data_IF_355245134364
#
_entry.id   IF_355245134364
#
_cell.length_a   1.000
_cell.length_b   1.000
_cell.length_c   1.000
_cell.angle_alpha   90.00
_cell.angle_beta   90.00
_cell.angle_gamma   90.00
#
_symmetry.space_group_name_H-M   'P 1'
#
loop_
_entity.id
_entity.type
_entity.pdbx_description
1 polymer ?
#
# COMPACT_ATOMS: atom_id res chain seq x y z
N UNK A 1 16.51 -11.90 -22.53
CA UNK A 1 15.81 -10.30 -22.12
C UNK A 1 14.91 -11.19 -20.75
N UNK A 2 15.29 -10.65 -19.72
CA UNK A 2 14.56 -10.49 -18.49
C UNK A 2 13.37 -10.23 -18.71
N UNK A 3 12.20 -10.93 -18.48
CA UNK A 3 11.01 -10.46 -18.45
C UNK A 3 10.69 -9.44 -17.59
N UNK A 4 10.33 -7.91 -17.76
CA UNK A 4 9.82 -7.15 -16.81
C UNK A 4 8.84 -7.79 -15.79
N UNK A 5 9.00 -7.27 -14.80
CA UNK A 5 7.67 -7.87 -13.98
C UNK A 5 7.30 -6.46 -13.45
N UNK A 6 5.81 -7.12 -12.56
CA UNK A 6 4.95 -5.92 -12.25
C UNK A 6 5.50 -4.76 -10.98
N UNK A 7 5.73 -3.77 -10.81
CA UNK A 7 5.95 -3.06 -9.43
C UNK A 7 5.27 -3.16 -8.76
N UNK A 8 5.00 -2.95 -7.19
CA UNK A 8 4.06 -2.52 -6.10
C UNK A 8 4.06 -1.07 -5.94
N UNK A 9 2.64 -0.38 -5.97
CA UNK A 9 2.69 1.11 -5.03
C UNK A 9 2.11 1.10 -4.14
N UNK A 10 2.82 1.36 -3.13
CA UNK A 10 2.43 1.45 -1.71
C UNK A 10 1.78 2.75 -1.23
N UNK A 11 0.86 2.97 -1.36
CA UNK A 11 0.26 4.43 -1.10
C UNK A 11 0.42 4.91 0.64
N UNK A 12 1.18 5.95 0.71
CA UNK A 12 1.14 6.54 2.05
C UNK A 12 1.39 7.70 2.44
N UNK A 13 -0.16 8.20 1.20
CA UNK A 13 0.12 9.69 1.36
C UNK A 13 -1.41 10.08 1.58
N UNK A 14 -2.02 9.47 2.66
CA UNK A 14 -3.49 9.52 2.76
C UNK A 14 -2.92 10.56 4.56
N UNK A 15 -3.83 11.01 4.26
CA UNK A 15 -4.26 12.04 5.86
C UNK A 15 -5.03 11.16 7.06
N UNK A 16 -5.18 10.40 6.29
CA UNK A 16 -5.60 9.44 7.88
C UNK A 16 -6.38 10.13 9.10
N UNK A 17 -7.28 11.06 8.35
CA UNK A 17 -8.30 11.83 9.16
C UNK A 17 -9.50 10.60 10.12
N UNK A 18 -9.22 9.80 10.01
CA UNK A 18 -10.35 8.99 10.85
C UNK A 18 -9.82 8.33 12.10
N UNK A 19 -8.23 8.73 11.67
CA UNK A 19 -7.53 7.98 12.82
C UNK A 19 -7.84 9.37 13.98
N UNK A 20 -8.27 8.73 15.28
CA UNK A 20 -8.13 9.74 16.22
C UNK A 20 -7.59 9.55 17.59
N UNK A 21 -6.32 9.05 17.65
CA UNK A 21 -5.32 8.89 18.46
C UNK A 21 -4.39 9.78 17.74
N UNK A 22 -2.90 9.74 18.87
CA UNK A 22 -1.92 10.74 18.62
C UNK A 22 -1.34 10.17 17.46
N UNK A 23 -0.68 11.15 16.58
CA UNK A 23 -0.16 11.11 15.66
C UNK A 23 -0.16 10.86 14.84
N UNK A 24 0.34 9.94 13.39
CA UNK A 24 -0.24 9.17 12.28
C UNK A 24 -0.06 8.02 12.10
N UNK A 25 -1.53 7.60 11.44
CA UNK A 25 -1.75 5.92 11.80
C UNK A 25 -0.68 5.19 11.15
N UNK A 26 -0.15 5.32 10.35
CA UNK A 26 0.80 4.66 9.83
C UNK A 26 2.06 4.79 10.88
N UNK A 27 2.49 5.77 11.44
CA UNK A 27 3.88 5.72 12.32
C UNK A 27 3.02 4.47 13.71
N UNK A 28 1.83 4.31 13.89
CA UNK A 28 1.42 3.64 15.11
C UNK A 28 2.28 2.24 15.02
N UNK A 29 3.02 1.80 16.09
CA UNK A 29 3.48 0.53 16.47
C UNK A 29 2.67 -0.61 17.12
N UNK A 30 2.80 -1.79 15.94
CA UNK A 30 2.18 -2.82 15.66
C UNK A 30 2.41 -3.58 17.00
N UNK A 31 3.33 -3.89 17.69
CA UNK A 31 3.48 -4.56 18.87
C UNK A 31 3.11 -3.78 20.25
N UNK A 32 2.65 -5.00 20.86
CA UNK A 32 2.52 -4.41 22.27
C UNK A 32 3.22 -3.90 23.00
N UNK A 33 3.02 -3.65 24.46
CA UNK A 33 3.88 -2.78 25.55
C UNK A 33 5.32 -3.37 25.51
N UNK A 34 5.39 -4.74 25.68
CA UNK A 34 6.38 -5.73 25.68
C UNK A 34 7.93 -5.68 25.33
N UNK A 35 7.67 -4.76 23.66
CA UNK A 35 9.15 -5.02 23.09
C UNK A 35 10.01 -4.65 23.66
N UNK A 36 11.37 -5.04 23.25
CA UNK A 36 12.89 -4.80 23.27
C UNK A 36 12.65 -2.66 23.06
N UNK A 37 13.09 -2.05 24.10
CA UNK A 37 13.49 -1.02 23.80
C UNK A 37 14.51 -0.22 23.10
N UNK A 38 15.00 -1.41 22.58
CA UNK A 38 16.58 -0.99 21.34
C UNK A 38 16.02 -1.16 20.04
N UNK A 39 14.61 -1.61 19.58
CA UNK A 39 14.28 -1.73 18.39
C UNK A 39 13.33 -0.85 18.11
N UNK A 40 14.01 0.32 16.83
CA UNK A 40 13.92 1.54 16.72
C UNK A 40 12.36 1.49 15.97
N UNK A 41 11.36 2.23 17.01
CA UNK A 41 9.99 2.60 16.92
C UNK A 41 9.51 2.77 15.37
N UNK A 42 10.40 3.46 14.60
CA UNK A 42 9.85 3.31 13.33
C UNK A 42 10.06 1.77 12.28
N UNK A 43 10.93 0.87 12.85
CA UNK A 43 10.61 -0.36 12.53
C UNK A 43 9.93 -1.28 12.71
N UNK A 44 8.66 -1.05 13.57
CA UNK A 44 7.56 -1.66 14.10
C UNK A 44 6.16 -1.26 13.86
N UNK A 45 6.49 0.27 13.17
CA UNK A 45 4.89 0.65 12.47
C UNK A 45 4.35 0.03 11.60
N UNK A 46 3.05 0.20 11.56
CA UNK A 46 2.12 -0.32 10.74
C UNK A 46 2.01 0.10 9.62
N UNK A 47 3.46 1.14 8.90
CA UNK A 47 4.17 1.29 7.80
C UNK A 47 5.20 0.31 7.36
N UNK A 48 5.83 0.18 8.54
CA UNK A 48 6.99 -0.58 8.43
C UNK A 48 6.76 -2.19 7.98
N UNK A 49 5.93 -2.85 8.63
CA UNK A 49 5.08 -4.02 8.56
C UNK A 49 4.76 -3.80 6.86
N UNK A 50 3.48 -3.14 6.81
CA UNK A 50 3.58 -3.03 5.15
C UNK A 50 4.31 -3.51 4.20
N UNK A 51 5.08 -2.54 4.34
CA UNK A 51 7.25 -2.27 3.27
C UNK A 51 7.57 -3.39 3.83
N UNK A 52 7.52 -4.14 4.83
CA UNK A 52 8.51 -5.20 5.03
C UNK A 52 7.67 -6.43 3.84
N UNK A 53 6.59 -6.85 3.98
CA UNK A 53 5.42 -7.46 3.16
C UNK A 53 5.85 -7.08 1.68
N UNK A 54 5.93 -6.01 1.56
CA UNK A 54 6.08 -5.62 -0.11
C UNK A 54 7.16 -6.10 -0.73
N UNK A 55 8.54 -5.39 0.31
CA UNK A 55 9.79 -5.47 -0.48
C UNK A 55 9.87 -6.91 -0.42
N UNK A 56 9.88 -8.36 0.44
CA UNK A 56 9.49 -9.78 0.50
C UNK A 56 9.10 -10.52 -0.80
N UNK A 57 8.12 -9.90 -1.37
CA UNK A 57 7.81 -10.00 -2.76
C UNK A 57 8.91 -10.48 -4.02
N UNK A 58 9.93 -9.50 -3.30
CA UNK A 58 11.42 -9.43 -4.52
C UNK A 58 10.96 -8.56 -5.76
N UNK A 59 9.67 -7.77 -5.87
CA UNK A 59 9.34 -6.93 -6.98
C UNK A 59 9.96 -5.57 -6.49
N UNK A 60 10.12 -5.13 -7.72
CA UNK A 60 9.99 -3.43 -7.03
C UNK A 60 8.89 -2.45 -6.26
N UNK A 61 9.21 -1.95 -5.56
CA UNK A 61 8.54 -1.66 -4.54
C UNK A 61 8.77 0.48 -4.35
N UNK A 62 7.32 1.07 -4.70
CA UNK A 62 7.95 2.66 -4.87
C UNK A 62 6.68 2.96 -4.15
N UNK A 63 7.28 4.06 -2.70
CA UNK A 63 6.08 4.38 -1.90
C UNK A 63 5.97 5.53 -2.69
N UNK A 64 4.60 5.94 -2.44
CA UNK A 64 4.24 7.34 -2.58
C UNK A 64 3.82 8.18 -1.41
N UNK A 65 4.36 8.97 -0.98
CA UNK A 65 3.96 9.93 0.21
C UNK A 65 4.53 11.11 0.38
N UNK A 66 3.66 11.70 1.63
CA UNK A 66 3.85 13.39 1.52
C UNK A 66 5.09 13.65 2.46
N UNK A 67 5.65 15.09 2.34
CA UNK A 67 6.50 15.74 3.09
C UNK A 67 6.82 15.41 4.74
N UNK A 68 5.24 15.22 5.09
CA UNK A 68 4.85 15.33 6.61
C UNK A 68 5.62 13.55 7.06
N UNK A 69 5.52 12.88 6.63
CA UNK A 69 5.53 11.29 6.56
C UNK A 69 6.70 11.11 5.52
N UNK A 70 7.78 11.61 5.07
CA UNK A 70 9.07 11.43 5.19
C UNK A 70 9.97 10.67 5.67
N UNK A 71 9.76 11.35 7.00
CA UNK A 71 10.75 11.14 8.26
C UNK A 71 10.84 9.68 8.48
N UNK A 72 9.78 9.28 8.41
CA UNK A 72 8.93 7.85 8.48
C UNK A 72 9.51 7.05 7.51
N UNK A 73 9.23 7.28 6.35
CA UNK A 73 9.75 6.15 5.04
C UNK A 73 11.43 5.90 4.70
N UNK A 74 11.68 7.01 4.87
CA UNK A 74 13.28 7.39 4.56
C UNK A 74 14.14 6.00 4.98
N UNK A 75 13.81 5.51 6.14
CA UNK A 75 14.56 4.68 6.73
C UNK A 75 14.36 3.23 6.25
N UNK A 76 12.97 2.87 5.62
CA UNK A 76 12.83 1.71 5.31
C UNK A 76 12.73 1.41 3.98
N UNK A 77 13.25 1.82 3.34
CA UNK A 77 13.44 1.94 1.79
C UNK A 77 14.52 3.04 1.01
N UNK A 78 15.07 2.78 -0.22
CA UNK A 78 15.64 3.79 -1.07
C UNK A 78 15.27 4.81 -1.21
N UNK A 79 15.95 5.63 -1.34
CA UNK A 79 15.13 7.20 -1.92
C UNK A 79 14.88 7.01 -2.87
N UNK A 80 15.47 6.33 -4.28
CA UNK A 80 14.82 6.42 -5.73
C UNK A 80 13.61 5.60 -6.05
N UNK A 81 13.37 4.99 -5.14
CA UNK A 81 11.73 4.13 -4.72
C UNK A 81 10.79 5.20 -3.79
N UNK A 82 10.65 6.35 -3.54
CA UNK A 82 10.06 7.19 -2.99
C UNK A 82 9.61 8.24 -4.01
N UNK A 83 8.50 8.98 -3.76
CA UNK A 83 7.46 9.75 -4.65
C UNK A 83 6.90 10.20 -3.92
N UNK A 84 7.47 11.64 -3.12
CA UNK A 84 7.27 13.12 -2.14
C UNK A 84 5.69 13.55 -2.84
N UNK A 85 4.67 13.68 -2.71
CA UNK A 85 3.72 14.57 -3.64
C UNK A 85 3.52 15.56 -2.18
N UNK A 86 3.42 16.75 -2.92
CA UNK A 86 2.82 18.76 -1.87
C UNK A 86 2.02 18.24 -1.37
N UNK A 87 2.18 18.36 0.15
CA UNK A 87 0.69 18.44 1.15
C UNK A 87 0.10 19.92 0.19
N UNK A 88 0.84 21.21 -0.15
CA UNK A 88 0.37 22.19 -0.05
C UNK A 88 0.62 22.92 -1.65
N UNK A 89 -0.19 23.34 -2.21
CA UNK A 89 0.01 23.74 -4.13
C UNK A 89 0.87 25.15 -3.58
N UNK A 90 0.96 25.38 -5.13
CA UNK A 90 2.09 26.88 -5.06
C UNK A 90 1.41 27.91 -4.63
N UNK A 91 0.42 28.24 -3.56
CA UNK A 91 -0.25 29.30 -3.08
C UNK A 91 -0.31 28.93 -1.89
N UNK A 92 0.30 27.97 -1.01
CA UNK A 92 -0.01 27.16 0.38
C UNK A 92 -0.95 26.64 1.13
N UNK A 93 -2.21 26.69 -0.02
CA UNK A 93 -3.73 25.92 0.34
C UNK A 93 -3.05 24.46 0.55
N UNK A 94 -3.55 23.57 0.63
CA UNK A 94 -3.82 22.25 1.08
C UNK A 94 -3.72 21.81 -0.48
N UNK A 95 -3.07 20.89 -0.92
CA UNK A 95 -3.29 20.32 -2.30
C UNK A 95 -4.22 19.36 -2.39
N UNK A 96 -4.93 19.26 -3.41
CA UNK A 96 -6.33 18.17 -3.56
C UNK A 96 -5.70 17.13 -4.07
N UNK A 97 -5.01 16.26 -2.51
CA UNK A 97 -4.16 15.35 -2.99
C UNK A 97 -5.21 13.89 -2.86
N UNK A 98 -5.55 13.70 -3.90
CA UNK A 98 -6.44 12.72 -3.94
C UNK A 98 -5.97 11.17 -4.33
N UNK A 99 -6.71 10.10 -3.83
CA UNK A 99 -6.15 8.42 -4.02
C UNK A 99 -5.79 9.02 -5.52
N UNK A 100 -6.50 9.29 -6.62
CA UNK A 100 -6.05 8.50 -8.09
C UNK A 100 -4.92 9.43 -8.58
N UNK A 101 -4.89 11.02 -7.65
CA UNK A 101 -3.15 11.22 -8.08
C UNK A 101 -2.26 10.64 -7.08
N UNK A 102 -1.69 10.20 -5.94
CA UNK A 102 -0.83 9.27 -5.62
C UNK A 102 -0.74 8.36 -6.61
N UNK A 103 -1.82 7.79 -7.13
CA UNK A 103 -1.76 5.86 -8.01
C UNK A 103 -0.97 7.01 -9.06
N UNK A 104 -1.97 7.74 -9.69
CA UNK A 104 -0.78 8.07 -11.57
C UNK A 104 0.63 8.75 -10.91
N UNK A 105 0.94 9.42 -9.67
CA UNK A 105 2.32 9.71 -9.22
C UNK A 105 3.43 8.41 -9.44
N UNK A 106 3.03 7.07 -8.29
CA UNK A 106 3.57 5.97 -8.14
C UNK A 106 3.51 5.49 -9.57
N UNK A 107 2.30 5.28 -10.48
CA UNK A 107 2.76 4.66 -11.62
C UNK A 107 3.68 5.13 -12.70
N UNK A 108 3.63 6.85 -12.68
CA UNK A 108 5.02 7.76 -13.30
C UNK A 108 6.01 6.79 -13.25
N UNK A 109 6.50 7.17 -11.89
CA UNK A 109 7.68 6.28 -11.55
C UNK A 109 8.37 5.79 -11.42
N UNK A 110 7.09 4.57 -12.02
CA UNK A 110 7.66 2.98 -12.39
C UNK A 110 7.34 2.56 -13.85
N UNK A 111 7.25 3.33 -14.50
CA UNK A 111 6.78 3.50 -15.39
C UNK A 111 7.19 2.05 -16.62
N UNK A 112 8.22 2.07 -16.63
CA UNK A 112 9.28 0.87 -16.99
C UNK A 112 8.36 -0.91 -16.49
N UNK A 113 8.14 -0.62 -15.47
CA UNK A 113 7.11 -2.12 -15.01
C UNK A 113 6.24 -2.62 -16.01
N UNK A 114 6.27 -4.11 -16.24
CA UNK A 114 5.30 -4.93 -16.32
C UNK A 114 3.73 -4.72 -15.94
N UNK A 115 3.44 -3.99 -15.07
CA UNK A 115 2.45 -3.80 -14.46
C UNK A 115 2.46 -2.99 -13.32
N UNK A 116 1.33 -2.94 -12.14
CA UNK A 116 1.22 -2.22 -10.84
C UNK A 116 0.12 -2.45 -10.33
N UNK A 117 0.67 -3.23 -8.63
CA UNK A 117 -0.27 -3.50 -7.39
C UNK A 117 -0.44 -1.91 -6.53
N UNK A 118 -1.76 -2.29 -6.45
CA UNK A 118 -1.36 -0.84 -5.39
C UNK A 118 -2.16 -1.45 -4.24
N UNK A 119 -1.24 -1.11 -3.43
CA UNK A 119 -0.98 -1.29 -2.39
C UNK A 119 -1.49 -0.09 -1.50
N UNK A 120 -2.57 -0.20 -0.36
CA UNK A 120 -2.45 0.89 0.62
C UNK A 120 -1.17 0.68 2.20
N UNK A 121 -1.14 1.82 2.46
CA UNK A 121 0.24 1.22 3.36
C UNK A 121 -0.09 1.27 4.82
N UNK A 122 -1.58 1.16 4.91
CA UNK A 122 -2.14 0.65 6.59
C UNK A 122 -2.52 -0.95 6.12
N UNK A 123 -1.81 -1.73 5.39
CA UNK A 123 -2.45 -3.58 5.64
C UNK A 123 -1.22 -3.91 6.06
N UNK A 124 -0.68 -4.07 6.97
CA UNK A 124 0.24 -4.86 8.05
C UNK A 124 0.34 -6.28 8.02
N UNK A 125 -0.82 -6.86 7.74
CA UNK A 125 -1.25 -8.10 7.69
C UNK A 125 -1.06 -9.03 6.38
N UNK A 126 -1.59 -7.88 5.39
CA UNK A 126 -0.90 -8.59 4.05
C UNK A 126 0.03 -9.27 3.56
N UNK A 127 0.21 -10.63 3.06
CA UNK A 127 0.84 -11.80 2.80
C UNK A 127 1.94 -11.19 1.70
N UNK A 128 3.25 -11.85 1.41
CA UNK A 128 4.10 -11.55 0.20
C UNK A 128 3.52 -12.36 -0.86
N UNK A 129 2.98 -13.13 -0.57
CA UNK A 129 2.41 -14.62 -1.21
C UNK A 129 0.94 -14.12 -2.01
N UNK A 130 0.63 -13.56 -1.21
CA UNK A 130 -0.76 -12.82 -1.92
C UNK A 130 -0.71 -11.73 -2.65
N UNK A 131 -0.12 -10.83 -2.78
CA UNK A 131 0.90 -9.80 -3.79
C UNK A 131 1.21 -10.43 -4.51
N UNK A 132 2.03 -11.31 -4.97
CA UNK A 132 2.79 -12.69 -5.67
C UNK A 132 1.54 -13.15 -6.56
N UNK A 133 0.54 -13.35 -5.80
CA UNK A 133 -0.56 -14.23 -6.95
C UNK A 133 -1.17 -13.21 -7.70
N UNK A 134 -2.23 -11.76 -7.09
CA UNK A 134 -2.40 -11.17 -7.92
C UNK A 134 -1.29 -10.76 -9.26
N UNK A 135 0.13 -10.24 -8.98
CA UNK A 135 1.04 -10.38 -9.84
C UNK A 135 0.92 -10.88 -10.74
N UNK A 136 0.98 -12.50 -10.91
CA UNK A 136 0.71 -13.41 -12.04
C UNK A 136 -0.21 -13.36 -12.85
N UNK A 137 -1.42 -13.03 -11.97
CA UNK A 137 -2.69 -12.92 -12.28
C UNK A 137 -2.94 -11.68 -14.00
N UNK A 138 -1.75 -10.95 -13.21
CA UNK A 138 -1.60 -9.76 -14.87
C UNK A 138 -1.18 -10.05 -16.09
N UNK A 139 -0.58 -11.46 -15.89
CA UNK A 139 0.24 -12.19 -17.34
C UNK A 139 -1.30 -12.38 -18.19
N UNK A 140 -2.31 -12.29 -17.78
CA UNK A 140 -3.38 -12.83 -18.43
C UNK A 140 -4.74 -11.70 -18.25
N UNK A 141 -4.83 -11.06 -17.05
CA UNK A 141 -6.06 -10.11 -17.44
C UNK A 141 -5.47 -8.29 -17.12
N UNK A 142 -6.50 -8.07 -17.48
CA UNK A 142 -5.86 -6.61 -17.62
C UNK A 142 -5.83 -6.09 -16.18
N UNK A 143 -7.33 -6.33 -15.13
CA UNK A 143 -6.65 -6.00 -13.66
C UNK A 143 -7.43 -7.46 -13.06
N UNK A 144 -6.99 -6.97 -11.99
CA UNK A 144 -6.60 -8.20 -11.27
C UNK A 144 -6.63 -7.75 -9.45
N UNK A 145 -7.49 -8.25 -8.61
CA UNK A 145 -7.46 -7.85 -7.43
C UNK A 145 -7.69 -8.85 -6.23
N UNK A 146 -6.70 -9.59 -5.22
CA UNK A 146 -6.98 -10.37 -3.82
C UNK A 146 -8.45 -10.16 -3.92
N UNK A 147 -8.70 -11.25 -3.17
CA UNK A 147 -10.06 -11.64 -2.74
C UNK A 147 -9.78 -12.73 -1.76
N UNK A 148 -10.58 -12.68 -0.46
CA UNK A 148 -10.55 -13.55 0.76
C UNK A 148 -12.38 -14.06 1.10
N UNK A 149 -12.91 -15.46 0.80
CA UNK A 149 -14.20 -15.74 0.93
C UNK A 149 -15.28 -15.12 0.59
N UNK A 150 -14.63 -14.46 -1.19
CA UNK A 150 -15.49 -14.05 -1.78
C UNK A 150 -15.84 -12.12 -1.45
N UNK A 151 -15.15 -12.15 -0.73
CA UNK A 151 -14.88 -10.48 -0.11
C UNK A 151 -13.31 -10.10 -1.00
N UNK A 152 -13.72 -8.57 -1.71
CA UNK A 152 -12.79 -8.27 -2.19
C UNK A 152 -11.40 -7.50 -1.60
N UNK A 153 -10.52 -7.38 -1.95
CA UNK A 153 -9.18 -6.56 -0.91
C UNK A 153 -8.27 -5.97 -1.86
N UNK A 154 -6.98 -6.20 -1.41
CA UNK A 154 -5.89 -5.14 -1.84
C UNK A 154 -4.70 -6.44 -1.68
N UNK A 155 -3.95 -6.52 -2.57
CA UNK A 155 -3.73 -5.45 -3.94
C UNK A 155 -4.74 -5.07 -4.78
N UNK A 156 -4.91 -4.38 -5.68
CA UNK A 156 -5.20 -4.22 -6.68
C UNK A 156 -4.44 -3.94 -7.60
N UNK A 157 -4.12 -4.82 -8.75
CA UNK A 157 -3.43 -4.96 -9.95
C UNK A 157 -3.89 -4.82 -11.25
N UNK A 158 -3.03 -3.71 -11.78
CA UNK A 158 -3.59 -3.43 -13.66
C UNK A 158 -1.78 -3.85 -14.57
N UNK A 159 -2.67 -3.97 -15.31
CA UNK A 159 -1.52 -4.55 -16.17
C UNK A 159 -0.70 -3.28 -17.34
N UNK A 160 0.39 -3.47 -17.76
CA UNK A 160 0.96 -2.49 -18.60
C UNK A 160 0.39 -1.36 -19.63
N UNK A 161 -0.96 -2.46 -20.48
CA UNK A 161 -1.64 -1.66 -21.22
C UNK A 161 -2.92 -0.46 -20.31
N UNK A 162 -3.00 -0.59 -19.09
CA UNK A 162 -3.62 0.24 -18.75
C UNK A 162 -2.94 1.74 -18.44
N UNK A 163 -1.37 2.05 -18.61
CA UNK A 163 -0.72 2.62 -18.07
C UNK A 163 -1.23 4.50 -18.45
N UNK A 164 -1.70 4.65 -19.59
CA UNK A 164 -2.02 5.75 -19.93
C UNK A 164 -3.74 5.94 -19.08
N UNK A 165 -4.11 4.97 -19.10
CA UNK A 165 -5.46 5.66 -17.70
C UNK A 165 -5.54 5.75 -16.30
N UNK A 166 -3.73 5.19 -15.75
CA UNK A 166 -3.52 5.19 -14.66
C UNK A 166 -3.00 6.60 -14.57
N UNK A 167 -1.90 6.75 -15.08
CA UNK A 167 -1.45 8.12 -15.02
C UNK A 167 -2.38 9.45 -15.24
N UNK A 168 -3.67 9.20 -15.94
CA UNK A 168 -4.84 9.93 -16.27
C UNK A 168 -5.75 10.27 -14.68
N UNK A 169 -5.45 9.76 -14.01
CA UNK A 169 -6.08 9.18 -12.32
C UNK A 169 -5.67 11.25 -11.66
N UNK A 170 -6.94 11.31 -11.26
CA UNK A 170 -7.18 12.48 -10.67
C UNK A 170 -8.10 12.66 -9.75
N UNK A 171 -8.06 13.32 -8.43
CA UNK A 171 -9.42 13.59 -7.60
C UNK A 171 -9.35 11.95 -6.51
N UNK A 172 -10.60 11.98 -5.71
CA UNK A 172 -10.25 11.03 -4.29
C UNK A 172 -11.18 9.68 -5.12
N UNK A 173 -11.21 9.25 -6.34
CA UNK A 173 -12.23 8.02 -6.48
C UNK A 173 -11.09 6.74 -6.82
N UNK A 174 -9.99 7.44 -6.59
CA UNK A 174 -8.62 6.43 -7.51
C UNK A 174 -8.97 5.36 -8.00
N UNK A 175 -8.18 4.13 -8.29
CA UNK A 175 -9.03 3.49 -9.75
C UNK A 175 -9.98 3.16 -10.04
N UNK A 176 -11.13 3.06 -9.08
CA UNK A 176 -12.28 2.29 -9.46
C UNK A 176 -13.10 2.39 -10.56
N UNK A 177 -13.12 3.51 -11.56
CA UNK A 177 -13.63 3.66 -12.71
C UNK A 177 -12.83 2.61 -13.45
N UNK A 178 -11.27 3.00 -13.43
CA UNK A 178 -10.48 1.41 -14.78
C UNK A 178 -11.24 -0.02 -14.17
N UNK A 179 -11.00 0.12 -12.77
CA UNK A 179 -11.94 -1.33 -12.67
C UNK A 179 -13.30 -1.81 -13.23
N UNK A 180 -14.00 -0.98 -12.59
CA UNK A 180 -15.20 -0.74 -13.35
C UNK A 180 -15.64 -1.02 -15.23
N UNK A 181 -14.69 -0.23 -15.79
CA UNK A 181 -14.57 -0.81 -17.29
C UNK A 181 -13.91 -1.40 -17.83
N UNK A 182 -12.71 -2.07 -17.16
CA UNK A 182 -11.78 -3.27 -17.93
C UNK A 182 -12.14 -4.39 -16.68
N UNK A 183 -12.32 -5.67 -17.75
CA UNK A 183 -12.31 -7.17 -17.12
C UNK A 183 -11.35 -7.61 -15.83
N UNK A 184 -11.79 -7.74 -15.05
CA UNK A 184 -11.61 -8.03 -14.02
C UNK A 184 -10.86 -9.29 -13.00
N UNK A 185 -9.97 -9.96 -12.87
CA UNK A 185 -9.87 -10.93 -12.05
C UNK A 185 -9.91 -11.17 -10.61
N UNK A 186 -11.17 -11.66 -10.05
CA UNK A 186 -10.67 -11.72 -8.33
C UNK A 186 -9.76 -13.69 -8.11
N UNK A 187 -8.85 -13.33 -7.75
CA UNK A 187 -7.82 -14.03 -7.28
C UNK A 187 -8.13 -14.09 -5.58
N UNK A 188 -8.55 -15.53 -5.69
CA UNK A 188 -8.97 -16.03 -4.20
C UNK A 188 -7.80 -16.25 -3.53
N UNK A 189 -7.16 -15.57 -2.34
CA UNK A 189 -6.11 -16.29 -1.56
C UNK A 189 -6.63 -16.22 -0.03
N UNK A 190 -5.77 -17.49 0.82
CA UNK A 190 -6.31 -18.10 2.11
C UNK A 190 -5.43 -16.61 3.42
N UNK A 191 -6.15 -15.68 3.27
CA UNK A 191 -4.95 -14.42 3.50
C UNK A 191 -6.26 -13.39 3.80
N UNK A 192 -6.59 -13.60 5.47
CA UNK A 192 -7.45 -13.10 5.51
C UNK A 192 -6.97 -10.87 6.09
N UNK A 193 -6.18 -11.14 5.64
CA UNK A 193 -5.36 -9.35 5.86
C UNK A 193 -5.51 -8.98 4.78
N UNK A 194 -5.54 -9.37 3.26
CA UNK A 194 -6.22 -8.74 2.05
C UNK A 194 -7.41 -7.86 2.51
N UNK A 195 -8.07 -7.97 3.36
CA UNK A 195 -9.01 -7.12 3.81
C UNK A 195 -8.95 -6.33 5.53
N UNK A 196 -8.09 -6.33 5.78
CA UNK A 196 -7.46 -5.82 6.79
C UNK A 196 -6.61 -4.50 6.94
N UNK A 197 -7.27 -3.38 7.21
CA UNK A 197 -7.10 -1.76 6.27
C UNK A 197 -6.97 -1.38 8.70
N UNK A 198 -5.94 -0.80 8.71
CA UNK A 198 -5.72 0.31 10.27
C UNK A 198 -6.21 1.53 10.15
N UNK A 199 -7.71 2.14 10.34
CA UNK A 199 -8.15 3.04 10.33
C UNK A 199 -8.36 4.04 11.23
N UNK A 200 -8.79 2.74 12.25
CA UNK A 200 -9.06 3.89 13.81
C UNK A 200 -8.37 2.94 15.11
N UNK A 201 -8.17 3.46 15.88
CA UNK A 201 -7.51 3.40 17.55
C UNK A 201 -7.81 1.89 17.80
N UNK A 202 -9.36 1.47 17.48
CA UNK A 202 -9.80 -0.04 17.95
C UNK A 202 -9.35 -0.79 16.75
N UNK A 203 -9.28 -0.53 15.50
CA UNK A 203 -8.41 -1.61 14.56
C UNK A 203 -6.78 -1.85 15.28
N UNK A 204 -6.31 -0.63 15.25
CA UNK A 204 -4.71 -1.34 15.92
C UNK A 204 -4.78 -2.23 17.53
N UNK A 205 -5.76 -1.69 18.17
CA UNK A 205 -5.27 -2.45 19.21
C UNK A 205 -6.12 -3.61 19.32
N UNK A 206 -6.74 -4.17 18.07
CA UNK A 206 -7.56 -5.47 17.97
C UNK A 206 -6.22 -6.34 17.59
N UNK A 207 -5.13 -5.83 16.29
CA UNK A 207 -3.85 -5.96 15.81
C UNK A 207 -3.36 -6.52 16.93
N UNK A 208 -2.78 -5.93 17.91
CA UNK A 208 -1.80 -5.92 18.73
C UNK A 208 -2.07 -7.60 19.55
N UNK A 209 -3.47 -6.86 19.79
CA UNK A 209 -3.85 -8.34 20.99
C UNK A 209 -3.97 -9.92 20.00
N UNK A 210 -4.07 -9.84 18.95
CA UNK A 210 -3.55 -10.48 17.85
C UNK A 210 -2.60 -11.84 18.02
N UNK A 211 -1.56 -10.35 17.91
CA UNK A 211 0.02 -10.30 18.12
C UNK A 211 0.05 -11.19 19.38
N UNK A 212 0.17 -10.29 20.44
CA UNK A 212 -0.05 -11.19 21.76
C UNK A 212 -0.53 -12.31 22.20
N UNK A 213 -1.45 -13.05 21.71
CA UNK A 213 -1.67 -14.65 21.72
C UNK A 213 -0.93 -15.17 20.67
N UNK A 214 -0.33 -15.31 19.52
CA UNK A 214 0.09 -15.52 18.69
C UNK A 214 1.79 -16.13 19.42
N UNK A 215 2.06 -15.27 19.84
CA UNK A 215 3.73 -15.45 20.86
C UNK A 215 3.46 -16.32 21.84
N UNK A 216 2.37 -16.40 22.24
CA UNK A 216 2.54 -17.57 23.48
C UNK A 216 1.69 -18.87 23.15
N UNK A 217 1.70 -18.59 22.50
CA UNK A 217 1.38 -20.62 21.58
C UNK A 217 2.64 -21.15 20.96
#
# INVERSE_FOLDING_TARGET
MMKRRPAVIVLAAGRGLRFLGEGHKLEQRMGGADLDPVASPAADSVLAHTLANAIATGLRVVVVTTQKLMPSVQPLIAACDVVAIADIDSQGRAAPIGMGYSIAAGVAAAGDANGWLILPADMPLLRPASILAVAAALDQFPVAYAQHHGRRGHPVGFSAELFSELIGLQGDEGARRVVARYPSQAVEVDDPGVLIDVDTVEDLARLQGQQGLARTS
#
